data_IF_992032662279
#
_entry.id   IF_992032662279
#
_cell.length_a   1.000
_cell.length_b   1.000
_cell.length_c   1.000
_cell.angle_alpha   90.00
_cell.angle_beta   90.00
_cell.angle_gamma   90.00
#
_symmetry.space_group_name_H-M   'P 1'
#
loop_
_entity.id
_entity.type
_entity.pdbx_description
1 polymer ?
#
# COMPACT_ATOMS: atom_id res chain seq x y z
N UNK A 1 -18.58 6.51 -4.31
CA UNK A 1 -17.33 7.81 -4.26
C UNK A 1 -16.28 7.31 -3.13
N UNK A 2 -14.95 6.95 -2.87
CA UNK A 2 -14.70 6.39 -1.71
C UNK A 2 -14.13 7.47 -1.57
N UNK A 3 -14.02 7.68 0.45
CA UNK A 3 -13.45 8.96 1.08
C UNK A 3 -11.98 9.44 0.80
N UNK A 4 -12.08 10.36 1.04
CA UNK A 4 -10.26 10.52 0.97
C UNK A 4 -9.29 9.57 1.83
N UNK A 5 -8.75 9.02 1.92
CA UNK A 5 -7.85 8.41 3.07
C UNK A 5 -6.84 9.03 3.87
N UNK A 6 -6.52 8.91 4.80
CA UNK A 6 -5.45 9.74 5.55
C UNK A 6 -4.19 9.06 5.42
N UNK A 7 -4.52 7.88 6.31
CA UNK A 7 -3.37 6.66 6.01
C UNK A 7 -4.17 5.32 5.08
N UNK A 8 -2.39 4.77 4.62
CA UNK A 8 -3.09 3.73 3.77
C UNK A 8 -1.69 2.46 3.21
N UNK A 9 -2.06 1.54 3.41
CA UNK A 9 -0.85 0.47 3.39
C UNK A 9 -1.45 -0.53 2.35
N UNK A 10 -0.73 -0.82 1.12
CA UNK A 10 -1.01 -2.24 0.50
C UNK A 10 0.13 -3.30 1.41
N UNK A 11 -1.07 -4.39 1.66
CA UNK A 11 -0.24 -5.58 2.59
C UNK A 11 -0.75 -7.01 1.73
N UNK A 12 -0.64 -7.92 2.12
CA UNK A 12 -0.26 -9.13 1.47
C UNK A 12 -1.30 -10.16 2.37
N UNK A 13 -2.33 -10.81 2.33
CA UNK A 13 -2.92 -11.69 3.19
C UNK A 13 -2.43 -12.76 3.58
N UNK A 14 -1.91 -13.32 5.03
CA UNK A 14 -0.61 -14.64 5.05
C UNK A 14 -1.39 -15.85 4.95
N UNK A 15 -2.32 -15.77 6.45
CA UNK A 15 -3.06 -16.57 7.14
C UNK A 15 -3.92 -16.06 8.11
N UNK A 16 -4.78 -16.72 8.37
CA UNK A 16 -5.66 -16.36 10.32
C UNK A 16 -4.83 -17.32 10.86
N UNK A 17 -5.16 -16.69 12.07
CA UNK A 17 -4.86 -17.39 12.95
C UNK A 17 -6.09 -17.18 14.56
N UNK A 18 -5.78 -17.40 16.04
CA UNK A 18 -6.25 -16.78 17.08
C UNK A 18 -5.28 -16.70 18.14
N UNK A 19 -5.55 -15.29 18.88
CA UNK A 19 -4.77 -14.95 19.82
C UNK A 19 -5.67 -15.21 21.14
N UNK A 20 -5.20 -15.25 22.17
CA UNK A 20 -5.95 -15.36 23.46
C UNK A 20 -5.45 -13.56 24.52
N UNK A 21 -6.99 -13.61 24.46
CA UNK A 21 -6.55 -12.04 25.26
C UNK A 21 -6.21 -12.35 26.92
N UNK A 22 -5.85 -11.24 27.81
CA UNK A 22 -5.59 -11.50 28.96
C UNK A 22 -6.56 -12.50 29.62
N UNK A 23 -8.41 -11.88 28.93
CA UNK A 23 -9.36 -12.40 30.19
C UNK A 23 -9.29 -14.14 29.34
N UNK A 24 -8.55 -14.83 28.81
CA UNK A 24 -8.42 -15.60 28.32
C UNK A 24 -9.76 -16.01 26.94
N UNK A 25 -10.02 -14.96 26.44
CA UNK A 25 -11.31 -15.18 25.12
C UNK A 25 -10.00 -15.31 24.15
N UNK A 26 -11.18 -16.03 23.10
CA UNK A 26 -10.58 -16.35 21.61
C UNK A 26 -10.77 -15.10 20.84
N UNK A 27 -9.67 -14.20 20.38
CA UNK A 27 -9.47 -13.57 19.30
C UNK A 27 -9.05 -13.84 18.17
N UNK A 28 -9.88 -13.64 17.24
CA UNK A 28 -9.36 -14.60 14.97
C UNK A 28 -8.76 -12.92 14.81
N UNK A 29 -7.67 -13.61 14.28
CA UNK A 29 -6.62 -12.46 13.81
C UNK A 29 -6.38 -12.85 12.07
N UNK A 30 -5.87 -11.89 11.77
CA UNK A 30 -5.25 -12.36 10.17
C UNK A 30 -4.10 -11.62 10.32
N UNK A 31 -2.97 -12.65 10.03
CA UNK A 31 -1.67 -11.86 9.57
C UNK A 31 -1.49 -11.09 8.13
N UNK A 32 -1.49 -10.22 8.05
CA UNK A 32 -0.98 -9.35 6.61
C UNK A 32 0.38 -9.00 6.67
N UNK A 33 1.40 -9.50 5.79
CA UNK A 33 2.44 -9.13 5.72
C UNK A 33 2.74 -7.63 4.71
N UNK A 34 3.19 -6.71 5.30
CA UNK A 34 3.31 -5.53 4.86
C UNK A 34 5.03 -5.03 4.50
N UNK A 35 4.94 -5.68 3.14
CA UNK A 35 6.29 -5.22 2.45
C UNK A 35 6.17 -3.88 2.08
N UNK A 36 7.65 -3.39 1.76
CA UNK A 36 7.83 -2.05 1.75
C UNK A 36 6.91 -1.65 0.52
N UNK A 37 6.43 -0.70 0.94
CA UNK A 37 5.36 0.26 -0.31
C UNK A 37 6.08 1.29 -0.51
N UNK A 38 6.51 1.61 -1.69
CA UNK A 38 7.86 2.46 -2.39
C UNK A 38 6.96 3.64 -3.35
N UNK A 39 6.70 4.69 -3.13
CA UNK A 39 6.43 5.54 -4.00
C UNK A 39 6.31 5.43 -4.84
N UNK A 40 5.75 5.06 -6.01
CA UNK A 40 6.12 5.18 -7.53
C UNK A 40 5.63 6.91 -8.03
N UNK A 41 4.56 7.35 -7.86
CA UNK A 41 3.87 8.14 -8.37
C UNK A 41 3.12 9.05 -7.52
N UNK A 42 3.44 10.87 -7.43
CA UNK A 42 2.52 11.60 -6.90
C UNK A 42 1.07 11.73 -7.92
N UNK A 43 0.67 12.20 -7.99
CA UNK A 43 -1.08 12.48 -9.12
C UNK A 43 -1.88 13.78 -8.45
N UNK A 44 -1.57 14.88 -9.25
CA UNK A 44 -1.90 16.14 -8.88
C UNK A 44 -3.55 16.09 -9.62
N UNK A 45 -4.21 17.26 -9.16
CA UNK A 45 -5.34 17.98 -9.98
C UNK A 45 -5.16 18.36 -11.07
N UNK A 46 -3.83 19.03 -11.12
CA UNK A 46 -3.34 19.76 -12.81
C UNK A 46 -2.81 18.91 -13.51
N UNK A 47 -2.44 17.77 -13.01
CA UNK A 47 -1.57 16.80 -14.35
C UNK A 47 -2.46 15.88 -14.41
N UNK A 48 -3.40 15.22 -13.15
CA UNK A 48 -4.13 13.83 -13.37
C UNK A 48 -5.57 14.07 -13.20
N UNK A 49 -6.21 15.08 -12.87
CA UNK A 49 -7.46 15.58 -12.01
C UNK A 49 -8.06 15.05 -10.77
N UNK A 50 -7.17 14.51 -10.17
CA UNK A 50 -7.25 14.12 -8.91
C UNK A 50 -5.75 14.12 -8.14
N UNK A 51 -5.86 14.05 -6.40
CA UNK A 51 -4.87 13.72 -5.61
C UNK A 51 -5.01 12.37 -5.43
N UNK A 52 -3.70 11.89 -5.75
CA UNK A 52 -3.22 10.30 -5.16
C UNK A 52 -1.86 10.57 -4.66
N UNK A 53 -1.48 9.31 -4.50
CA UNK A 53 -0.36 8.65 -4.37
C UNK A 53 -0.39 7.23 -5.32
N UNK A 54 0.26 6.28 -5.74
CA UNK A 54 0.57 5.51 -6.01
C UNK A 54 1.94 4.74 -5.71
N UNK A 55 1.69 3.38 -4.87
CA UNK A 55 2.89 2.50 -4.57
C UNK A 55 2.66 1.72 -5.24
N UNK A 56 3.89 1.05 -5.12
CA UNK A 56 4.74 -0.24 -5.59
C UNK A 56 5.48 -1.28 -4.52
N UNK A 57 4.93 -2.63 -4.65
CA UNK A 57 4.82 -3.32 -3.59
C UNK A 57 5.37 -5.17 -3.75
N UNK A 58 6.10 -5.34 -3.41
CA UNK A 58 6.93 -6.67 -4.04
C UNK A 58 7.87 -6.66 -5.10
N UNK A 59 8.63 -7.59 -5.73
CA UNK A 59 9.83 -7.54 -6.69
C UNK A 59 9.08 -8.43 -7.55
N UNK A 60 9.41 -8.43 -8.76
CA UNK A 60 8.90 -9.27 -10.01
C UNK A 60 10.20 -9.07 -10.88
N UNK A 61 10.47 -10.56 -11.55
CA UNK A 61 11.67 -10.57 -12.59
C UNK A 61 11.34 -9.47 -13.41
N UNK A 62 11.94 -8.70 -14.42
CA UNK A 62 12.13 -7.98 -15.38
C UNK A 62 11.50 -8.64 -16.57
N UNK A 63 12.00 -9.89 -16.95
CA UNK A 63 11.45 -10.43 -18.60
C UNK A 63 9.95 -10.78 -17.84
N UNK A 64 9.44 -10.84 -16.91
CA UNK A 64 7.44 -10.82 -16.52
C UNK A 64 7.27 -10.18 -16.64
N UNK A 65 7.64 -8.46 -17.04
CA UNK A 65 6.87 -7.51 -17.14
C UNK A 65 7.17 -6.54 -18.37
N UNK A 66 5.90 -6.15 -18.40
CA UNK A 66 6.00 -5.01 -20.06
C UNK A 66 6.78 -4.20 -19.89
N UNK A 67 7.78 -3.86 -20.92
CA UNK A 67 8.80 -2.53 -21.01
C UNK A 67 8.06 -0.91 -20.45
N UNK A 68 6.30 -1.15 -20.95
CA UNK A 68 6.39 0.11 -20.29
C UNK A 68 6.55 0.23 -18.69
N UNK A 69 5.57 -0.92 -18.52
CA UNK A 69 5.98 -0.79 -16.63
C UNK A 69 7.18 -0.93 -16.23
N UNK A 70 8.02 -1.00 -16.76
CA UNK A 70 9.62 -0.61 -16.63
C UNK A 70 10.25 0.27 -16.81
N UNK A 71 10.02 0.81 -17.83
CA UNK A 71 9.98 2.33 -18.05
C UNK A 71 9.47 2.98 -17.00
N UNK A 72 8.60 3.03 -16.57
CA UNK A 72 7.60 3.90 -15.67
C UNK A 72 8.34 3.94 -14.32
N UNK A 73 8.45 2.58 -13.45
CA UNK A 73 9.66 2.50 -12.47
C UNK A 73 11.05 2.18 -12.37
N UNK A 74 11.29 2.52 -13.53
CA UNK A 74 13.16 2.41 -13.74
C UNK A 74 13.69 3.54 -12.61
N UNK A 75 13.30 5.13 -12.38
CA UNK A 75 13.77 5.60 -11.21
C UNK A 75 13.89 5.15 -9.46
N UNK A 76 13.27 4.04 -9.38
CA UNK A 76 13.10 3.01 -8.20
C UNK A 76 14.16 2.01 -8.53
N UNK A 77 14.24 1.69 -9.39
CA UNK A 77 15.64 0.81 -9.69
C UNK A 77 15.10 -0.74 -9.55
N UNK A 78 13.83 -0.66 -9.45
CA UNK A 78 12.97 -1.62 -8.77
C UNK A 78 11.72 -2.11 -9.76
N UNK A 79 11.15 -3.43 -9.72
CA UNK A 79 10.29 -3.72 -10.86
C UNK A 79 9.13 -4.37 -9.48
N UNK A 80 8.48 -3.63 -10.03
CA UNK A 80 7.21 -4.16 -8.66
C UNK A 80 6.47 -4.89 -9.09
N UNK A 81 5.84 -5.95 -7.94
CA UNK A 81 4.90 -7.14 -8.26
C UNK A 81 3.66 -6.54 -8.58
N UNK A 82 3.48 -5.64 -7.64
CA UNK A 82 2.14 -4.55 -7.59
C UNK A 82 1.89 -3.25 -7.53
N UNK A 83 1.06 -2.35 -8.75
CA UNK A 83 1.06 -1.23 -8.40
C UNK A 83 -0.10 -0.64 -8.03
N UNK A 84 -0.54 -0.07 -7.17
CA UNK A 84 -1.62 0.41 -6.83
C UNK A 84 -2.09 1.82 -6.21
N UNK A 85 -3.20 2.46 -6.44
CA UNK A 85 -3.51 4.17 -6.27
C UNK A 85 -4.18 4.24 -4.51
N UNK A 86 -3.67 4.99 -3.84
CA UNK A 86 -4.32 5.30 -3.17
C UNK A 86 -4.69 7.26 -3.18
N UNK A 87 -6.37 7.12 -3.12
CA UNK A 87 -6.49 8.66 -3.15
C UNK A 87 -6.80 9.31 -2.06
N UNK A 88 -6.32 10.66 -1.45
CA UNK A 88 -5.88 11.26 -0.76
C UNK A 88 -6.33 12.60 -0.46
N UNK A 89 -6.59 12.98 1.09
CA UNK A 89 -6.93 14.35 0.75
C UNK A 89 -5.89 15.59 0.29
N UNK A 90 -4.96 15.62 0.58
CA UNK A 90 -3.46 15.95 0.64
C UNK A 90 -2.29 14.84 0.38
N UNK A 91 -1.57 14.95 -0.55
CA UNK A 91 -0.24 14.62 -1.25
C UNK A 91 1.27 15.47 -0.77
N UNK A 92 1.07 16.26 -0.39
CA UNK A 92 2.46 17.37 -0.01
C UNK A 92 3.11 16.55 1.19
N UNK A 93 3.09 15.47 1.44
CA UNK A 93 3.56 14.72 2.62
C UNK A 93 4.77 14.04 2.14
N UNK A 94 4.31 13.31 0.68
CA UNK A 94 5.22 12.33 0.16
C UNK A 94 5.72 12.75 -1.03
N UNK A 95 7.11 12.25 -1.19
CA UNK A 95 7.88 11.68 -2.16
C UNK A 95 8.10 10.54 -2.67
N UNK A 96 8.28 11.24 -4.10
CA UNK A 96 8.87 9.31 -4.82
C UNK A 96 9.95 8.78 -4.80
N UNK A 97 9.86 7.65 -4.32
CA UNK A 97 10.75 6.41 -3.45
C UNK A 97 10.21 6.46 -2.25
N UNK A 98 9.96 7.28 -1.07
CA UNK A 98 9.30 6.84 0.13
C UNK A 98 9.12 5.97 0.04
N UNK A 99 8.88 5.38 1.45
CA UNK A 99 8.55 4.28 1.71
C UNK A 99 7.60 3.69 2.77
N UNK A 100 6.30 3.73 2.65
CA UNK A 100 5.13 3.59 2.95
C UNK A 100 4.99 2.42 4.28
N UNK A 101 5.12 2.54 5.40
CA UNK A 101 5.46 1.52 6.11
C UNK A 101 4.15 1.31 7.41
N UNK A 102 3.97 -0.35 7.60
CA UNK A 102 2.64 -0.45 8.70
C UNK A 102 2.62 0.81 10.28
N UNK A 103 4.41 1.20 10.62
CA UNK A 103 4.23 1.95 11.50
C UNK A 103 3.44 2.90 11.61
N UNK A 104 2.68 3.45 10.86
CA UNK A 104 1.95 4.64 10.77
C UNK A 104 0.78 4.31 11.54
N UNK A 105 0.36 3.22 11.64
CA UNK A 105 -1.16 3.01 12.14
C UNK A 105 -0.46 2.45 13.82
N UNK A 106 -1.51 2.69 14.42
CA UNK A 106 -1.52 2.80 16.25
C UNK A 106 -2.32 1.35 16.31
N UNK A 107 -2.08 0.41 17.73
CA UNK A 107 -2.55 -0.35 17.78
C UNK A 107 -3.70 -0.03 18.48
N UNK A 108 -5.25 -0.29 18.09
CA UNK A 108 -6.48 -0.05 18.40
C UNK A 108 -7.44 1.20 17.43
N UNK A 109 -6.42 0.97 16.39
CA UNK A 109 -6.86 1.79 15.20
C UNK A 109 -7.82 1.23 13.99
N UNK A 110 -9.26 1.76 13.93
CA UNK A 110 -9.89 1.43 13.39
C UNK A 110 -9.30 1.47 11.77
N UNK A 111 -9.78 0.43 10.82
CA UNK A 111 -8.53 0.32 9.51
C UNK A 111 -9.79 -0.26 8.73
N UNK A 112 -10.37 0.45 7.85
CA UNK A 112 -10.80 0.01 6.38
C UNK A 112 -10.03 -1.03 5.08
N UNK A 113 -10.51 -2.36 5.16
CA UNK A 113 -9.58 -3.22 4.32
C UNK A 113 -10.76 -3.38 2.82
N UNK A 114 -9.74 -3.48 1.48
CA UNK A 114 -10.65 -4.12 0.62
C UNK A 114 -9.45 -4.88 0.38
N UNK A 115 -10.19 -6.03 -0.67
CA UNK A 115 -9.45 -7.08 -1.08
C UNK A 115 -10.24 -7.53 -1.90
N UNK A 116 -9.51 -8.70 -3.03
CA UNK A 116 -10.81 -9.37 -4.39
C UNK A 116 -10.74 -10.96 -3.56
N UNK A 117 -12.16 -11.29 -3.37
CA UNK A 117 -12.35 -12.34 -3.06
C UNK A 117 -12.58 -13.77 -4.01
#
# INVERSE_FOLDING_TARGET
>A
MKRPVTKFLLAKKMHMTQLFDESGNVVPVTILAAEPNVVTQIKTVEKDGYVAVQVGVGERRAKTVSKAVIGHTKAQNKVFRKLTEFRLADVSNYKVGDNVAAAQFTVGEKVKVSGVS
#
